data_IF_198949661344
#
_entry.id   IF_198949661344
#
_cell.length_a   1.000
_cell.length_b   1.000
_cell.length_c   1.000
_cell.angle_alpha   90.00
_cell.angle_beta   90.00
_cell.angle_gamma   90.00
#
_symmetry.space_group_name_H-M   'P 1'
#
loop_
_entity.id
_entity.type
_entity.pdbx_description
1 polymer ?
#
# COMPACT_ATOMS: atom_id res chain seq x y z
N UNK A 1 -3.30 30.98 21.92
CA UNK A 1 -2.97 30.01 21.26
C UNK A 1 -1.88 29.94 20.55
N UNK A 2 -0.38 28.84 21.03
CA UNK A 2 0.78 28.58 21.08
C UNK A 2 0.56 27.59 19.72
N UNK A 3 0.51 27.40 18.79
CA UNK A 3 1.17 26.03 18.27
C UNK A 3 2.30 26.94 17.04
N UNK A 4 2.55 28.15 16.92
CA UNK A 4 2.98 28.50 15.54
C UNK A 4 4.92 28.55 16.11
N UNK A 5 5.01 28.44 17.05
CA UNK A 5 6.01 28.55 17.53
C UNK A 5 7.65 27.20 17.11
N UNK A 6 6.99 26.32 16.90
CA UNK A 6 8.36 25.17 16.13
C UNK A 6 8.82 25.22 15.42
N UNK A 7 7.67 25.62 14.51
CA UNK A 7 8.10 25.27 12.82
C UNK A 7 9.27 26.22 12.23
N UNK A 8 9.56 27.40 13.00
CA UNK A 8 10.30 28.85 12.37
C UNK A 8 11.87 28.14 12.78
N UNK A 9 11.83 27.50 13.95
CA UNK A 9 13.39 27.11 13.85
C UNK A 9 14.08 26.71 12.91
N UNK A 10 13.58 25.50 12.65
CA UNK A 10 14.18 24.73 11.94
C UNK A 10 14.25 25.34 10.30
N UNK A 11 13.32 26.73 9.80
CA UNK A 11 13.15 26.84 8.48
C UNK A 11 14.25 27.78 8.27
N UNK A 12 15.58 27.98 9.25
CA UNK A 12 17.13 28.55 9.10
C UNK A 12 17.30 27.82 7.83
N UNK A 13 17.24 26.35 7.48
CA UNK A 13 18.19 25.63 6.63
C UNK A 13 16.86 25.55 5.85
N UNK A 14 15.98 25.69 5.57
CA UNK A 14 15.08 25.10 4.28
C UNK A 14 14.82 24.03 4.60
N UNK A 15 14.72 22.55 5.93
CA UNK A 15 14.53 21.59 6.09
C UNK A 15 13.43 21.50 7.06
N UNK A 16 12.26 21.46 6.43
CA UNK A 16 11.06 21.18 7.25
C UNK A 16 10.92 20.12 7.68
N UNK A 17 10.42 20.09 9.31
CA UNK A 17 9.90 18.57 9.69
C UNK A 17 8.54 18.25 9.06
N UNK A 18 8.66 16.34 9.46
CA UNK A 18 7.73 15.89 9.31
C UNK A 18 6.22 16.33 9.74
N UNK A 19 5.94 16.39 8.42
CA UNK A 19 4.18 16.76 8.80
C UNK A 19 3.36 15.81 10.01
N UNK A 20 2.76 15.74 10.97
CA UNK A 20 1.56 15.15 11.43
C UNK A 20 0.99 13.58 11.18
N UNK A 21 0.63 14.57 9.61
CA UNK A 21 -0.24 13.57 8.96
C UNK A 21 0.76 12.40 8.29
N UNK A 22 2.23 12.35 7.55
CA UNK A 22 3.22 12.30 7.68
C UNK A 22 3.38 10.82 8.81
N UNK A 23 3.38 11.32 10.22
CA UNK A 23 4.28 10.43 10.92
C UNK A 23 2.61 9.35 11.39
N UNK A 24 1.90 9.90 10.99
CA UNK A 24 0.46 9.38 11.51
C UNK A 24 0.78 8.05 10.54
N UNK A 25 0.85 8.38 9.42
CA UNK A 25 1.07 7.44 8.27
C UNK A 25 2.19 6.79 8.25
N UNK A 26 3.22 6.95 9.04
CA UNK A 26 4.45 5.94 9.23
C UNK A 26 4.54 5.25 10.02
N UNK A 27 3.43 5.07 10.83
CA UNK A 27 3.15 4.46 12.32
C UNK A 27 2.28 3.25 11.52
N UNK A 28 1.18 4.27 11.23
CA UNK A 28 0.18 2.55 10.64
C UNK A 28 0.49 1.91 9.12
N UNK A 29 1.48 2.58 8.73
CA UNK A 29 2.51 1.59 7.79
C UNK A 29 3.04 0.28 8.28
N UNK A 30 4.10 0.89 9.31
CA UNK A 30 4.49 -0.02 9.89
C UNK A 30 4.05 -1.27 10.93
N UNK A 31 3.32 -0.64 11.31
CA UNK A 31 2.27 -2.04 12.12
C UNK A 31 1.65 -2.86 10.99
N UNK A 32 0.81 -2.63 9.63
CA UNK A 32 0.86 -3.05 8.78
C UNK A 32 1.73 -3.77 8.40
N UNK A 33 2.74 -3.32 7.85
CA UNK A 33 4.22 -4.46 7.69
C UNK A 33 4.41 -4.98 8.62
N UNK A 34 4.08 -5.16 9.79
CA UNK A 34 4.27 -5.92 11.18
C UNK A 34 5.83 -5.81 11.82
N UNK A 35 6.27 -4.54 11.17
CA UNK A 35 7.31 -4.02 11.28
C UNK A 35 7.04 -2.90 12.85
N UNK A 36 8.42 -3.03 14.16
CA UNK A 36 8.35 -1.70 14.67
C UNK A 36 8.00 -0.18 14.39
N UNK A 37 8.51 0.79 15.21
CA UNK A 37 8.53 2.31 14.74
C UNK A 37 10.49 2.03 14.60
N UNK A 38 10.80 1.68 15.33
CA UNK A 38 12.37 1.71 15.23
C UNK A 38 12.87 1.12 14.04
N UNK A 39 12.17 -0.17 13.72
CA UNK A 39 12.89 -0.89 12.61
C UNK A 39 12.56 -0.03 10.96
N UNK A 40 11.62 0.83 11.54
CA UNK A 40 10.85 1.69 9.51
C UNK A 40 11.56 2.51 9.71
N UNK A 41 12.27 3.29 11.01
CA UNK A 41 12.87 4.46 10.80
C UNK A 41 13.96 4.43 10.63
N UNK A 42 14.74 3.06 10.92
CA UNK A 42 15.92 2.57 10.45
C UNK A 42 16.16 2.63 8.93
N UNK A 43 14.76 2.31 8.30
CA UNK A 43 15.13 2.20 6.54
C UNK A 43 15.84 3.46 5.96
N UNK A 44 15.49 4.55 6.59
CA UNK A 44 16.00 5.70 6.11
C UNK A 44 17.22 6.27 6.99
N UNK A 45 17.90 5.73 8.08
CA UNK A 45 19.18 5.94 8.49
C UNK A 45 18.51 6.41 9.60
N UNK A 46 17.07 6.89 9.88
CA UNK A 46 16.90 7.35 11.70
C UNK A 46 17.01 6.84 12.37
N UNK A 47 17.14 7.65 13.77
CA UNK A 47 16.50 6.48 15.27
C UNK A 47 15.68 7.20 15.91
N UNK A 48 14.87 8.34 15.36
CA UNK A 48 13.75 9.09 15.92
C UNK A 48 12.94 9.14 15.01
N UNK A 49 11.42 9.72 15.19
CA UNK A 49 10.39 10.15 14.02
C UNK A 49 10.69 11.42 14.16
N UNK A 50 11.25 12.24 15.28
CA UNK A 50 11.61 13.38 15.10
C UNK A 50 12.62 13.98 14.42
N UNK A 51 13.42 13.20 13.91
CA UNK A 51 14.61 13.59 12.77
C UNK A 51 13.78 13.44 11.31
N UNK A 52 12.89 13.04 11.36
CA UNK A 52 11.94 12.76 9.95
C UNK A 52 12.17 14.39 9.09
N UNK A 53 12.30 14.30 8.03
CA UNK A 53 12.07 15.50 6.86
C UNK A 53 10.73 15.41 6.70
N UNK A 54 10.01 16.96 6.67
CA UNK A 54 8.82 17.11 5.38
C UNK A 54 9.05 17.27 3.88
N UNK A 55 8.00 17.20 3.07
CA UNK A 55 7.81 17.58 2.17
C UNK A 55 7.99 16.29 0.93
N UNK A 56 8.17 16.35 -0.46
CA UNK A 56 7.87 15.31 -1.40
C UNK A 56 9.59 14.44 -1.57
N UNK A 57 10.60 15.48 -1.43
CA UNK A 57 11.99 14.71 -1.46
C UNK A 57 12.39 14.70 0.50
N UNK A 58 11.48 14.65 1.04
CA UNK A 58 12.28 14.59 2.65
C UNK A 58 12.26 12.94 3.03
N UNK A 59 13.08 12.95 4.31
CA UNK A 59 13.15 11.13 4.23
C UNK A 59 12.07 10.90 4.86
N UNK A 60 10.74 11.83 5.58
CA UNK A 60 9.62 10.65 6.08
C UNK A 60 8.24 10.28 4.13
N UNK A 61 8.47 10.94 3.17
CA UNK A 61 7.99 10.85 2.38
C UNK A 61 8.78 9.61 1.56
N UNK A 62 10.08 9.71 1.74
CA UNK A 62 10.97 8.10 1.23
C UNK A 62 10.99 7.34 2.18
N UNK A 63 10.71 7.08 3.44
CA UNK A 63 9.93 6.43 4.18
C UNK A 63 8.39 6.00 3.82
N UNK A 64 7.62 6.75 4.16
CA UNK A 64 6.21 6.38 3.60
C UNK A 64 6.45 5.36 1.77
N UNK A 65 7.13 5.60 0.95
CA UNK A 65 7.31 5.04 -0.47
C UNK A 65 7.40 4.04 -0.04
N UNK A 66 9.14 3.65 0.71
CA UNK A 66 9.73 2.25 0.84
C UNK A 66 8.76 1.49 1.92
N UNK A 67 7.67 2.09 2.66
CA UNK A 67 6.55 1.20 3.50
C UNK A 67 5.58 0.59 2.45
N UNK A 68 5.15 1.72 1.56
CA UNK A 68 4.33 1.18 0.74
C UNK A 68 4.45 -0.04 0.30
N UNK A 69 5.82 0.32 -0.50
CA UNK A 69 6.22 -1.24 -1.54
C UNK A 69 6.66 -2.27 -0.02
N UNK A 70 6.96 -2.10 0.35
CA UNK A 70 6.80 -3.55 1.02
C UNK A 70 5.57 -3.80 1.71
N UNK A 71 5.09 -2.91 1.56
CA UNK A 71 3.02 -3.74 2.09
C UNK A 71 3.06 -4.09 0.93
N UNK A 72 2.95 -3.73 -0.48
CA UNK A 72 2.26 -3.94 -1.86
C UNK A 72 2.42 -5.84 -1.91
N UNK A 73 3.98 -5.88 -1.86
CA UNK A 73 4.97 -7.21 -1.42
C UNK A 73 4.47 -8.09 -0.67
N UNK A 74 3.75 -7.97 0.49
CA UNK A 74 3.31 -8.91 1.87
C UNK A 74 2.50 -9.47 1.14
N UNK A 75 2.85 -11.18 1.55
CA UNK A 75 1.08 -11.97 1.18
C UNK A 75 -0.23 -11.24 1.21
N UNK A 76 -1.03 -11.21 0.12
CA UNK A 76 -1.92 -11.27 0.21
C UNK A 76 -3.38 -11.46 1.67
N UNK A 77 -4.36 -10.20 1.68
CA UNK A 77 -4.82 -10.63 3.33
C UNK A 77 -5.87 -11.44 3.33
N UNK A 78 -6.56 -12.50 3.86
CA UNK A 78 -7.26 -13.29 4.08
C UNK A 78 -8.62 -12.87 2.85
N UNK A 79 -9.07 -11.32 3.40
CA UNK A 79 -9.90 -10.74 2.51
C UNK A 79 -9.76 -10.71 0.77
N UNK A 80 -8.81 -10.54 0.57
CA UNK A 80 -8.48 -10.86 -0.91
C UNK A 80 -8.18 -11.68 -1.38
N UNK A 81 -7.58 -12.72 -0.52
CA UNK A 81 -8.01 -14.26 -1.04
C UNK A 81 -9.52 -15.02 -1.66
N UNK A 82 -9.95 -14.04 -0.13
CA UNK A 82 -11.80 -14.92 -0.41
C UNK A 82 -12.47 -14.07 -1.50
N UNK A 83 -12.02 -12.52 -1.80
CA UNK A 83 -12.73 -11.82 -2.76
C UNK A 83 -12.00 -12.68 -4.22
N UNK A 84 -10.84 -12.92 -4.22
CA UNK A 84 -10.65 -13.33 -5.48
C UNK A 84 -11.25 -14.66 -6.22
N UNK A 85 -10.85 -15.71 -4.81
CA UNK A 85 -11.75 -17.11 -4.80
C UNK A 85 -13.17 -16.62 -5.53
N UNK A 86 -14.33 -15.60 -5.00
CA UNK A 86 -15.58 -15.45 -5.20
C UNK A 86 -15.90 -15.08 -6.55
N UNK A 87 -14.49 -14.28 -7.14
CA UNK A 87 -14.41 -13.59 -8.30
C UNK A 87 -14.45 -14.80 -9.44
N UNK A 88 -13.58 -16.05 -9.39
CA UNK A 88 -13.44 -16.99 -10.12
C UNK A 88 -14.77 -17.59 -9.90
N UNK A 89 -15.23 -17.96 -8.88
CA UNK A 89 -16.48 -18.75 -8.94
C UNK A 89 -18.03 -17.81 -9.65
N UNK A 90 -18.12 -17.15 -9.70
CA UNK A 90 -18.95 -15.66 -10.40
C UNK A 90 -18.69 -15.81 -12.02
N UNK A 91 -17.12 -15.97 -12.50
CA UNK A 91 -16.68 -15.86 -13.65
C UNK A 91 -16.97 -17.13 -13.73
N UNK A 92 -17.03 -18.25 -13.49
CA UNK A 92 -17.34 -19.88 -13.41
C UNK A 92 -15.57 -20.27 -14.41
N UNK A 93 -14.66 -19.81 -14.10
CA UNK A 93 -13.72 -20.19 -14.06
C UNK A 93 -12.36 -20.75 -13.09
N UNK A 94 -11.85 -21.67 -13.21
CA UNK A 94 -10.57 -21.83 -12.49
C UNK A 94 -9.71 -21.08 -11.78
N UNK A 95 -9.63 -21.11 -10.74
CA UNK A 95 -8.81 -20.23 -9.55
C UNK A 95 -7.09 -20.20 -10.56
N UNK A 96 -6.81 -21.70 -10.91
CA UNK A 96 -5.25 -21.18 -11.91
C UNK A 96 -5.28 -20.57 -12.89
N UNK A 97 -6.60 -20.50 -13.44
CA UNK A 97 -6.62 -19.34 -14.54
C UNK A 97 -6.88 -17.83 -14.14
N UNK A 98 -7.40 -17.59 -12.77
CA UNK A 98 -7.45 -16.46 -12.33
C UNK A 98 -6.18 -15.69 -12.14
N UNK A 99 -5.31 -16.83 -11.55
CA UNK A 99 -3.93 -16.86 -10.46
C UNK A 99 -2.67 -16.35 -11.71
N UNK A 100 -2.83 -16.81 -13.27
CA UNK A 100 -2.11 -16.67 -14.46
C UNK A 100 -2.35 -15.72 -14.95
N UNK A 101 -3.22 -14.69 -14.68
CA UNK A 101 -3.80 -13.29 -15.11
C UNK A 101 -2.04 -12.60 -14.47
N UNK A 102 -1.40 -12.67 -13.21
CA UNK A 102 -0.38 -11.99 -12.75
C UNK A 102 0.79 -13.18 -13.08
N UNK A 103 0.94 -14.32 -13.39
CA UNK A 103 1.62 -15.44 -13.36
C UNK A 103 2.25 -16.23 -12.47
N UNK A 104 0.91 -16.39 -11.66
CA UNK A 104 1.09 -16.97 -10.44
C UNK A 104 0.59 -18.40 -10.77
N UNK A 105 0.93 -20.03 -9.71
CA UNK A 105 0.89 -21.19 -9.48
C UNK A 105 -0.39 -20.87 -8.73
N UNK A 106 0.06 -20.93 -7.63
CA UNK A 106 -0.62 -21.49 -6.23
C UNK A 106 -1.23 -20.04 -5.34
N UNK A 107 -2.37 -19.81 -5.26
CA UNK A 107 -2.81 -18.83 -4.65
C UNK A 107 -2.43 -18.74 -2.70
N UNK A 108 -1.35 -18.92 -2.20
CA UNK A 108 -0.36 -18.68 -1.17
C UNK A 108 1.10 -18.28 -1.75
N UNK A 109 1.22 -17.84 -2.91
CA UNK A 109 2.17 -16.63 -3.37
C UNK A 109 1.42 -16.01 -4.00
N UNK A 110 0.42 -15.46 -3.48
CA UNK A 110 -0.23 -14.08 -3.96
C UNK A 110 0.15 -12.79 -3.09
N UNK A 111 1.02 -11.68 -3.87
CA UNK A 111 1.04 -10.62 -2.84
C UNK A 111 -0.45 -9.74 -2.97
N UNK A 112 -0.38 -8.78 -1.68
CA UNK A 112 -1.07 -8.01 -2.10
C UNK A 112 -1.72 -6.83 -2.87
N UNK A 113 -0.11 -6.53 -3.87
CA UNK A 113 0.09 -5.83 -5.32
C UNK A 113 -1.01 -6.96 -5.83
N UNK A 114 -0.62 -8.22 -6.07
CA UNK A 114 -1.14 -9.02 -7.25
C UNK A 114 -2.80 -9.46 -7.21
N UNK A 115 -3.21 -9.83 -5.80
CA UNK A 115 -4.55 -9.83 -5.20
C UNK A 115 -5.36 -8.08 -6.10
N UNK A 116 -4.85 -7.50 -5.50
CA UNK A 116 -5.19 -6.04 -6.23
C UNK A 116 -5.57 -5.78 -7.85
N UNK A 117 -4.39 -6.59 -8.54
CA UNK A 117 -4.72 -6.18 -10.24
C UNK A 117 -5.48 -7.43 -10.56
N UNK A 118 -5.23 -8.79 -10.13
CA UNK A 118 -6.14 -9.98 -10.62
C UNK A 118 -8.15 -8.96 -10.11
N UNK A 119 -8.14 -8.59 -8.96
CA UNK A 119 -9.54 -7.85 -8.44
C UNK A 119 -10.09 -6.82 -9.40
N UNK A 120 -9.24 -6.29 -10.32
CA UNK A 120 -8.90 -5.29 -10.92
C UNK A 120 -9.59 -5.56 -12.13
N UNK A 121 -9.00 -6.35 -13.05
CA UNK A 121 -8.98 -7.29 -14.06
C UNK A 121 -10.65 -8.29 -13.92
N UNK A 122 -11.14 -9.31 -13.42
CA UNK A 122 -12.26 -9.20 -12.92
C UNK A 122 -13.28 -8.53 -12.96
N UNK A 123 -13.32 -7.66 -12.20
CA UNK A 123 -14.22 -6.42 -12.35
C UNK A 123 -14.29 -6.07 -13.63
N UNK A 124 -13.64 -5.45 -14.55
CA UNK A 124 -13.35 -5.25 -15.94
C UNK A 124 -14.22 -6.18 -16.33
N UNK A 125 -13.79 -7.57 -16.48
CA UNK A 125 -14.34 -8.42 -17.23
C UNK A 125 -16.06 -8.61 -17.24
N UNK A 126 -16.05 -8.66 -16.07
CA UNK A 126 -17.68 -8.68 -15.52
C UNK A 126 -18.50 -7.15 -16.05
N UNK A 127 -17.88 -6.16 -16.24
CA UNK A 127 -18.42 -5.00 -16.79
C UNK A 127 -18.94 -5.21 -18.36
N UNK A 128 -17.93 -5.81 -19.19
CA UNK A 128 -17.67 -5.84 -21.02
C UNK A 128 -19.26 -6.79 -20.60
N UNK A 129 -19.14 -8.05 -20.02
CA UNK A 129 -19.92 -8.98 -20.41
C UNK A 129 -21.80 -8.54 -20.04
N UNK A 130 -21.60 -7.48 -19.12
CA UNK A 130 -22.92 -6.75 -18.65
C UNK A 130 -23.45 -5.81 -19.78
N UNK A 131 -22.62 -5.26 -20.60
CA UNK A 131 -22.79 -4.32 -21.25
C UNK A 131 -22.99 -4.90 -22.67
N UNK A 132 -22.59 -6.17 -22.88
CA UNK A 132 -23.37 -7.38 -24.62
C UNK A 132 -24.31 -7.65 -24.38
N UNK A 133 -24.93 -7.88 -22.98
CA UNK A 133 -26.13 -8.59 -22.73
C UNK A 133 -27.22 -7.08 -22.77
N UNK A 134 -26.74 -5.70 -22.46
CA UNK A 134 -28.01 -5.08 -22.19
C UNK A 134 -27.91 -4.10 -23.61
N UNK A 135 -27.40 -4.60 -24.83
CA UNK A 135 -26.85 -3.56 -26.05
C UNK A 135 -28.13 -4.77 -27.38
N UNK A 136 -28.37 -5.99 -26.92
CA UNK A 136 -29.17 -6.93 -27.96
C UNK A 136 -30.40 -6.90 -27.50
#
# INVERSE_FOLDING_TARGET
>A
RIIKSITDANAENGILPASDKQTALIVKLSDQSGMDLDESLRLVGSTDIAELTGGRDGTASELISTLIEKSRNMPATPAQVDLVNKLADQHEMPISEVLAIVGLREIDEMTKSDASDIINEMKKRARRSGRRRSGA
#
